data_IF_359031272816
#
_entry.id   IF_359031272816
#
_cell.length_a   1.000
_cell.length_b   1.000
_cell.length_c   1.000
_cell.angle_alpha   90.00
_cell.angle_beta   90.00
_cell.angle_gamma   90.00
#
_symmetry.space_group_name_H-M   'P 1'
#
loop_
_entity.id
_entity.type
_entity.pdbx_description
1 polymer ?
#
# COMPACT_ATOMS: atom_id res chain seq x y z
N UNK A 1 0.97 -18.21 -1.33
CA UNK A 1 0.50 -17.14 -2.12
C UNK A 1 1.41 -16.67 -3.29
N UNK A 2 1.42 -16.54 -3.99
CA UNK A 2 1.80 -16.28 -5.66
C UNK A 2 3.12 -15.40 -5.34
N UNK A 3 2.72 -14.43 -4.49
CA UNK A 3 3.84 -13.30 -3.85
C UNK A 3 5.63 -14.49 -3.82
N UNK A 4 5.37 -15.54 -3.20
CA UNK A 4 6.15 -16.13 -2.33
C UNK A 4 7.01 -16.56 -3.84
N UNK A 5 6.68 -17.03 -4.92
CA UNK A 5 6.65 -18.15 -5.98
C UNK A 5 7.83 -16.24 -6.91
N UNK A 6 6.71 -15.29 -6.72
CA UNK A 6 7.81 -13.91 -7.37
C UNK A 6 8.49 -13.12 -6.99
N UNK A 7 9.08 -13.76 -5.35
CA UNK A 7 10.02 -13.10 -4.50
C UNK A 7 11.34 -14.30 -4.59
N UNK A 8 10.69 -15.61 -4.76
CA UNK A 8 11.98 -16.35 -5.49
C UNK A 8 12.45 -16.75 -6.50
N UNK A 9 11.59 -16.28 -7.56
CA UNK A 9 12.08 -15.97 -8.74
C UNK A 9 12.85 -14.52 -9.16
N UNK A 10 12.64 -13.86 -8.61
CA UNK A 10 13.66 -11.97 -8.09
C UNK A 10 14.66 -12.83 -7.55
N UNK A 11 14.74 -13.50 -6.52
CA UNK A 11 16.40 -13.37 -5.63
C UNK A 11 15.96 -12.58 -4.24
N UNK A 12 14.71 -12.71 -4.04
CA UNK A 12 14.45 -11.41 -3.11
C UNK A 12 13.91 -12.45 -1.53
N UNK A 13 14.46 -12.05 -0.75
CA UNK A 13 14.00 -12.96 0.90
C UNK A 13 12.50 -12.68 0.92
N UNK A 14 12.25 -13.95 1.69
CA UNK A 14 10.46 -13.92 1.77
C UNK A 14 10.42 -14.44 2.84
N UNK A 15 9.41 -13.92 3.76
CA UNK A 15 9.20 -14.49 5.40
C UNK A 15 7.71 -14.60 4.92
N UNK A 16 6.52 -15.33 6.11
CA UNK A 16 5.33 -15.56 6.25
C UNK A 16 5.42 -15.44 7.63
N UNK A 17 4.27 -14.02 7.62
CA UNK A 17 3.81 -14.06 8.87
C UNK A 17 2.62 -14.28 8.33
N UNK A 18 1.77 -14.79 9.73
CA UNK A 18 0.12 -14.98 10.48
C UNK A 18 -0.39 -14.29 11.43
N UNK A 19 -1.31 -13.63 11.34
CA UNK A 19 -1.98 -12.98 13.01
C UNK A 19 -2.81 -14.09 13.54
N UNK A 20 -2.45 -14.91 13.28
CA UNK A 20 -3.13 -16.17 14.20
C UNK A 20 -3.20 -16.18 15.54
N UNK A 21 -2.27 -15.29 16.16
CA UNK A 21 -2.24 -15.09 17.59
C UNK A 21 -2.72 -13.75 18.29
N UNK A 22 -3.39 -13.04 17.45
CA UNK A 22 -3.61 -11.80 17.47
C UNK A 22 -3.18 -10.58 17.09
N UNK A 23 -3.83 -9.21 17.01
CA UNK A 23 -2.64 -8.45 16.28
C UNK A 23 -1.67 -8.14 16.95
N UNK A 24 -1.51 -7.97 18.19
CA UNK A 24 -0.17 -7.19 18.96
C UNK A 24 0.79 -8.35 18.76
N UNK A 25 0.89 -9.38 19.26
CA UNK A 25 1.59 -10.79 18.62
C UNK A 25 2.59 -10.10 17.72
N UNK A 26 1.67 -10.20 16.70
CA UNK A 26 2.06 -10.14 15.08
C UNK A 26 2.56 -8.97 14.92
N UNK A 27 2.12 -7.50 15.64
CA UNK A 27 2.81 -6.59 15.31
C UNK A 27 4.24 -6.34 15.53
N UNK A 28 4.68 -7.13 16.89
CA UNK A 28 5.57 -7.29 17.46
C UNK A 28 6.71 -8.00 16.71
N UNK A 29 6.25 -8.86 16.57
CA UNK A 29 6.96 -10.17 15.29
C UNK A 29 7.60 -9.17 14.21
N UNK A 30 6.39 -8.58 13.53
CA UNK A 30 6.88 -7.67 12.47
C UNK A 30 7.73 -7.24 12.93
N UNK A 31 7.85 -6.35 13.59
CA UNK A 31 8.86 -5.50 14.36
C UNK A 31 9.86 -5.56 14.46
N UNK A 32 10.38 -7.02 15.20
CA UNK A 32 11.31 -7.32 15.20
C UNK A 32 12.28 -8.03 14.14
N UNK A 33 11.59 -8.50 13.01
CA UNK A 33 11.95 -9.07 11.63
C UNK A 33 11.96 -7.54 10.69
N UNK A 34 11.23 -6.52 10.82
CA UNK A 34 11.89 -5.64 9.97
C UNK A 34 13.28 -4.67 10.57
N UNK A 35 13.48 -4.95 12.08
CA UNK A 35 14.49 -4.14 12.39
C UNK A 35 15.99 -4.96 12.35
N UNK A 36 15.84 -6.39 12.46
CA UNK A 36 16.80 -7.32 12.10
C UNK A 36 17.32 -7.38 10.38
N UNK A 37 16.21 -6.86 9.44
CA UNK A 37 16.86 -7.07 8.42
C UNK A 37 16.65 -5.23 7.73
N UNK A 38 17.12 -4.41 8.66
CA UNK A 38 17.86 -2.89 9.01
C UNK A 38 16.73 -2.54 7.39
N UNK A 39 15.25 -2.87 7.63
CA UNK A 39 14.17 -1.89 6.66
C UNK A 39 14.36 -0.39 6.78
N UNK A 40 14.03 0.39 6.52
CA UNK A 40 14.22 1.96 6.12
C UNK A 40 12.91 2.28 5.41
N UNK A 41 12.22 1.84 4.49
CA UNK A 41 10.48 1.92 3.97
C UNK A 41 9.97 0.55 3.82
N UNK A 42 8.48 0.32 4.12
CA UNK A 42 7.47 -0.67 4.19
C UNK A 42 6.55 -0.22 2.96
N UNK A 43 6.39 -1.00 2.04
CA UNK A 43 5.25 -0.48 1.21
C UNK A 43 4.01 -2.22 1.45
N UNK A 44 2.80 -1.83 1.67
CA UNK A 44 1.52 -1.96 1.50
C UNK A 44 1.27 -2.23 0.39
N UNK A 45 0.93 -3.58 -0.49
CA UNK A 45 0.74 -3.82 -2.01
C UNK A 45 -0.48 -5.34 -1.32
N UNK A 46 -1.69 -4.85 -1.73
CA UNK A 46 -2.79 -5.96 -1.38
C UNK A 46 -3.19 -6.07 0.40
N UNK A 47 -2.52 -5.36 1.51
CA UNK A 47 -1.85 -5.97 2.64
C UNK A 47 -3.63 -5.45 3.21
N UNK A 48 -4.03 -6.09 4.04
CA UNK A 48 -5.44 -6.27 4.83
C UNK A 48 -5.83 -6.26 5.50
N UNK A 49 -4.56 -5.91 7.00
CA UNK A 49 -4.58 -6.10 7.97
C UNK A 49 -4.69 -4.76 8.33
N UNK A 50 -5.41 -3.92 9.22
CA UNK A 50 -4.99 -2.72 9.71
C UNK A 50 -4.13 -2.95 10.79
N UNK A 51 -2.70 -2.21 10.60
CA UNK A 51 -1.89 -1.82 11.50
C UNK A 51 -2.14 -0.79 12.87
N UNK A 52 -1.84 -1.40 14.10
CA UNK A 52 -1.93 -0.12 14.93
C UNK A 52 -1.25 1.28 15.08
N UNK A 53 -2.16 1.95 15.60
CA UNK A 53 -1.32 3.35 16.08
C UNK A 53 -0.14 3.38 16.74
N UNK A 54 0.45 2.18 17.78
CA UNK A 54 1.33 2.05 18.15
C UNK A 54 2.42 1.20 17.12
N UNK A 55 1.91 0.22 16.75
CA UNK A 55 2.69 0.16 15.16
C UNK A 55 3.32 1.17 14.31
N UNK A 56 2.22 2.12 13.36
CA UNK A 56 2.57 3.20 12.87
C UNK A 56 3.62 4.11 13.32
N UNK A 57 3.29 4.59 14.72
CA UNK A 57 4.30 5.53 15.32
C UNK A 57 5.71 5.12 15.55
N UNK A 58 5.89 4.07 15.27
CA UNK A 58 7.36 3.41 15.17
C UNK A 58 7.69 4.01 13.94
N UNK A 59 6.93 4.00 13.14
CA UNK A 59 7.23 4.15 11.19
C UNK A 59 7.10 5.46 10.61
N UNK A 60 7.48 6.83 11.47
CA UNK A 60 6.69 8.00 10.82
C UNK A 60 7.36 8.29 9.58
N UNK A 61 6.29 8.34 8.81
CA UNK A 61 6.59 8.43 7.10
C UNK A 61 7.53 7.05 6.58
N UNK A 62 7.52 6.23 7.00
CA UNK A 62 8.49 4.79 6.56
C UNK A 62 7.25 3.99 6.10
N UNK A 63 5.90 3.99 6.04
CA UNK A 63 5.13 3.44 5.73
C UNK A 63 4.19 3.46 4.56
N UNK A 64 4.08 3.05 3.33
CA UNK A 64 3.42 3.48 2.33
C UNK A 64 2.41 2.33 2.05
N UNK A 65 1.21 2.92 1.26
CA UNK A 65 0.02 1.80 1.42
C UNK A 65 -0.75 2.36 -0.65
N UNK A 66 -0.94 1.59 -1.38
CA UNK A 66 -1.50 1.74 -2.43
C UNK A 66 -2.94 1.46 -2.38
N UNK A 67 -4.29 2.21 -2.60
CA UNK A 67 -5.11 1.61 -2.88
C UNK A 67 -5.60 2.15 -3.81
N UNK A 68 -6.74 0.83 -4.54
CA UNK A 68 -7.05 1.12 -5.77
C UNK A 68 -8.44 2.25 -6.26
N UNK A 69 -8.60 3.48 -5.39
CA UNK A 69 -9.08 4.57 -5.55
C UNK A 69 -8.59 5.49 -5.47
N UNK A 70 -9.19 7.03 -6.04
CA UNK A 70 -8.53 8.33 -5.93
C UNK A 70 -9.12 8.86 -4.56
N UNK A 71 -8.94 8.41 -3.57
CA UNK A 71 -8.81 9.45 -1.86
C UNK A 71 -8.88 10.76 -2.05
N UNK A 72 -10.44 11.11 -1.72
CA UNK A 72 -10.83 10.67 -0.58
C UNK A 72 -12.51 9.45 -0.67
N UNK A 73 -12.67 9.55 -2.31
CA UNK A 73 -13.67 8.26 -2.74
C UNK A 73 -13.11 6.77 -2.66
N UNK A 74 -13.98 6.82 -2.22
CA UNK A 74 -14.38 4.81 -2.41
C UNK A 74 -12.73 4.22 -1.13
N UNK A 75 -12.68 4.97 0.17
CA UNK A 75 -11.65 4.19 0.85
C UNK A 75 -12.23 4.44 2.36
N UNK A 76 -11.36 3.86 3.10
CA UNK A 76 -11.78 3.59 4.75
C UNK A 76 -11.96 2.30 5.23
N UNK A 77 -12.66 1.70 6.02
CA UNK A 77 -13.64 0.73 7.00
C UNK A 77 -13.89 -0.28 5.53
N UNK A 78 -13.39 -0.90 5.22
CA UNK A 78 -14.36 -2.18 4.51
C UNK A 78 -13.93 -1.79 3.10
N UNK A 79 -13.48 -1.28 2.49
CA UNK A 79 -13.13 -0.32 1.35
C UNK A 79 -11.85 -0.76 0.79
N UNK A 80 -11.48 -2.35 0.11
CA UNK A 80 -10.66 -3.13 -0.18
C UNK A 80 -10.74 -4.63 -1.27
N UNK A 81 -10.05 -4.28 -2.51
CA UNK A 81 -10.04 -5.41 -3.03
C UNK A 81 -10.99 -4.88 -4.11
N UNK A 82 -12.28 -6.08 -4.52
CA UNK A 82 -13.12 -5.86 -5.84
C UNK A 82 -14.37 -5.00 -4.74
N UNK A 83 -14.53 -4.83 -3.65
CA UNK A 83 -15.70 -3.73 -3.25
C UNK A 83 -15.29 -2.51 -3.58
N UNK A 84 -14.14 -1.68 -3.76
CA UNK A 84 -14.28 -0.08 -4.33
C UNK A 84 -14.33 -0.22 -5.65
N UNK A 85 -14.15 -1.39 -6.65
CA UNK A 85 -14.83 -1.28 -8.06
C UNK A 85 -16.11 -1.07 -8.09
N UNK A 86 -16.93 -2.12 -7.08
CA UNK A 86 -17.91 -2.50 -6.76
C UNK A 86 -18.63 -1.03 -6.91
N UNK A 87 -18.23 -0.14 -5.89
CA UNK A 87 -18.69 0.45 -5.21
C UNK A 87 -18.55 1.85 -6.67
N UNK A 88 -17.57 1.83 -6.79
CA UNK A 88 -17.47 3.04 -7.95
C UNK A 88 -18.41 2.87 -8.95
N UNK A 89 -18.11 1.66 -9.90
CA UNK A 89 -19.29 1.38 -10.43
C UNK A 89 -20.75 1.48 -10.49
N UNK A 90 -21.51 1.09 -9.09
CA UNK A 90 -22.28 1.28 -8.48
C UNK A 90 -22.97 2.74 -9.02
N UNK A 91 -21.64 3.82 -8.38
CA UNK A 91 -21.94 5.32 -8.13
C UNK A 91 -21.77 5.70 -9.39
N UNK A 92 -21.68 4.79 -10.49
CA UNK A 92 -21.85 5.36 -11.60
C UNK A 92 -21.19 6.90 -11.69
N UNK A 93 -19.26 7.01 -11.59
CA UNK A 93 -18.02 7.65 -11.26
C UNK A 93 -17.45 7.23 -12.76
N UNK A 94 -16.38 8.22 -13.43
CA UNK A 94 -16.24 7.92 -15.08
C UNK A 94 -15.10 8.33 -14.47
N UNK A 95 -13.91 8.35 -13.71
CA UNK A 95 -12.92 8.57 -13.65
C UNK A 95 -12.62 7.74 -12.18
N UNK A 96 -11.76 7.14 -12.22
CA UNK A 96 -11.17 6.13 -10.94
C UNK A 96 -9.75 6.26 -10.67
N UNK A 97 -9.23 5.36 -10.10
CA UNK A 97 -7.45 5.33 -10.42
C UNK A 97 -7.17 5.13 -9.18
N UNK A 98 -5.69 5.43 -8.86
CA UNK A 98 -5.05 4.93 -7.61
C UNK A 98 -4.41 5.72 -6.91
N UNK A 99 -3.92 5.86 -5.62
CA UNK A 99 -3.32 6.74 -4.71
C UNK A 99 -2.13 5.98 -3.56
N UNK A 100 -1.18 6.45 -3.84
CA UNK A 100 -0.18 6.25 -2.86
C UNK A 100 -0.25 6.85 -1.86
N UNK A 101 -0.19 6.69 -0.10
CA UNK A 101 0.09 7.43 0.80
C UNK A 101 0.42 6.79 1.72
N UNK A 102 1.08 7.79 2.88
CA UNK A 102 1.44 7.40 4.33
C UNK A 102 0.42 6.81 4.93
N UNK A 103 1.41 5.65 5.62
CA UNK A 103 0.14 4.92 6.46
C UNK A 103 0.27 5.48 8.06
N UNK A 104 -0.90 5.98 8.79
CA UNK A 104 -1.35 6.42 9.96
C UNK A 104 -2.19 5.19 10.35
N UNK A 105 -2.77 5.90 11.80
CA UNK A 105 -3.66 5.22 12.62
C UNK A 105 -5.13 4.89 11.53
N UNK A 106 -5.37 6.24 11.01
CA UNK A 106 -6.92 5.87 9.96
C UNK A 106 -6.60 5.40 8.83
N UNK A 107 -7.44 4.35 8.43
CA UNK A 107 -7.26 3.52 7.16
C UNK A 107 -7.76 4.62 6.09
N UNK A 108 -6.48 4.48 5.43
CA UNK A 108 -6.52 5.24 4.53
C UNK A 108 -6.45 6.65 4.37
N UNK A 109 -6.19 7.20 5.87
CA UNK A 109 -6.65 9.05 6.48
C UNK A 109 -4.91 9.16 6.23
N UNK A 110 -3.72 9.12 6.23
CA UNK A 110 -2.63 9.40 5.87
C UNK A 110 -2.41 10.20 4.51
N UNK A 111 -1.34 11.02 4.82
CA UNK A 111 -0.97 12.16 3.84
C UNK A 111 -0.70 11.19 2.13
N UNK A 112 -1.66 12.19 1.09
CA UNK A 112 -1.14 11.74 -0.27
C UNK A 112 0.32 11.77 -0.52
N UNK A 113 0.84 11.27 -1.29
CA UNK A 113 1.89 10.86 -1.97
C UNK A 113 1.56 11.37 -3.35
N UNK A 114 1.10 10.59 -4.14
CA UNK A 114 0.95 9.96 -5.17
C UNK A 114 -0.73 10.01 -5.72
N UNK A 115 -1.55 10.42 -6.82
CA UNK A 115 -2.43 9.74 -7.05
C UNK A 115 -2.26 9.47 -8.57
N UNK A 116 -2.75 8.37 -9.53
CA UNK A 116 -3.38 8.80 -10.66
C UNK A 116 -4.75 8.15 -11.41
N UNK A 117 -4.90 8.89 -12.45
CA UNK A 117 -6.66 8.68 -12.67
C UNK A 117 -6.60 7.68 -13.69
N UNK A 118 -7.84 6.78 -13.38
CA UNK A 118 -7.92 6.10 -14.73
C UNK A 118 -9.45 6.37 -14.99
N UNK A 119 -9.90 6.34 -16.73
CA UNK A 119 -11.27 6.27 -17.06
C UNK A 119 -11.92 4.56 -17.11
N UNK A 120 -12.71 4.91 -16.53
CA UNK A 120 -13.99 4.12 -16.67
C UNK A 120 -14.59 3.56 -17.58
N UNK A 121 -14.57 1.85 -18.57
CA UNK A 121 -15.20 2.27 -19.53
C UNK A 121 -16.41 1.84 -19.44
N UNK A 122 -17.60 1.92 -20.40
CA UNK A 122 -18.48 1.31 -20.64
C UNK A 122 -19.18 0.08 -20.15
N UNK A 123 -18.38 -0.59 -20.13
CA UNK A 123 -18.65 -2.03 -20.43
C UNK A 123 -17.85 -2.92 -19.40
N UNK A 124 -17.10 -1.77 -18.28
CA UNK A 124 -16.26 -2.37 -17.29
C UNK A 124 -17.17 -3.30 -16.22
N UNK A 125 -16.79 -4.52 -15.91
CA UNK A 125 -16.96 -4.94 -14.72
C UNK A 125 -16.37 -4.43 -13.39
N UNK A 126 -16.40 -5.27 -12.07
CA UNK A 126 -15.53 -4.99 -10.92
C UNK A 126 -14.12 -5.56 -10.94
N UNK A 127 -14.23 -6.72 -12.02
CA UNK A 127 -12.77 -7.33 -12.41
C UNK A 127 -11.95 -7.02 -13.30
N UNK A 128 -12.66 -6.10 -14.07
CA UNK A 128 -11.88 -5.65 -15.62
C UNK A 128 -11.71 -4.45 -15.14
N UNK A 129 -12.11 -4.05 -14.48
CA UNK A 129 -12.11 -2.04 -13.55
C UNK A 129 -10.83 -2.61 -13.08
N UNK A 130 -10.81 -3.18 -11.76
CA UNK A 130 -9.54 -4.03 -11.12
C UNK A 130 -8.49 -4.08 -11.70
N UNK A 131 -8.32 -4.93 -13.06
CA UNK A 131 -7.45 -5.21 -13.63
C UNK A 131 -6.64 -3.88 -14.09
N UNK A 132 -7.51 -3.17 -14.75
CA UNK A 132 -7.24 -1.91 -15.62
C UNK A 132 -6.79 -0.71 -14.71
N UNK A 133 -6.57 -0.43 -13.43
CA UNK A 133 -6.50 0.25 -12.47
C UNK A 133 -5.27 -0.02 -11.73
N UNK A 134 -4.89 -1.33 -11.64
CA UNK A 134 -3.92 -2.20 -11.10
C UNK A 134 -2.43 -1.95 -12.34
N UNK A 135 -2.85 -2.19 -13.85
CA UNK A 135 -1.73 -2.22 -14.75
C UNK A 135 -1.77 -0.50 -15.00
N UNK A 136 -2.72 0.44 -15.04
CA UNK A 136 -2.95 1.37 -15.53
C UNK A 136 -2.05 2.66 -14.09
N UNK A 137 -2.40 1.92 -13.62
CA UNK A 137 -2.25 3.39 -11.99
C UNK A 137 -1.39 2.27 -10.59
N UNK A 138 -1.69 1.07 -10.43
CA UNK A 138 -1.08 1.11 -8.96
C UNK A 138 0.20 0.20 -9.55
N UNK A 139 0.86 -0.10 -10.16
CA UNK A 139 1.71 -0.69 -10.58
C UNK A 139 3.12 0.21 -11.47
N UNK A 140 2.41 1.28 -11.66
CA UNK A 140 3.02 2.29 -11.95
C UNK A 140 3.13 3.87 -11.00
N UNK A 141 2.54 3.88 -9.95
CA UNK A 141 2.35 5.08 -8.87
C UNK A 141 3.26 4.43 -7.54
N UNK A 142 3.32 3.25 -7.19
CA UNK A 142 3.37 2.47 -5.81
C UNK A 142 5.36 2.51 -6.55
N UNK A 143 5.55 1.93 -7.15
CA UNK A 143 7.16 2.16 -7.66
C UNK A 143 8.06 3.26 -7.55
N UNK A 144 7.33 4.47 -8.36
CA UNK A 144 7.37 5.88 -8.44
C UNK A 144 7.34 7.15 -6.61
N UNK A 145 6.63 6.36 -6.18
CA UNK A 145 6.54 6.92 -4.96
C UNK A 145 7.52 5.86 -3.82
N UNK A 146 7.89 5.12 -4.49
CA UNK A 146 9.14 4.48 -2.96
C UNK A 146 10.68 4.95 -3.53
N UNK A 147 10.60 4.91 -5.07
CA UNK A 147 11.56 5.60 -5.22
C UNK A 147 12.11 7.06 -4.62
N UNK A 148 10.62 8.05 -4.55
CA UNK A 148 10.72 9.47 -4.40
C UNK A 148 10.98 9.62 -2.73
N UNK A 149 10.99 8.69 -1.91
CA UNK A 149 10.87 7.93 -0.49
C UNK A 149 11.85 7.85 0.01
N UNK A 150 12.50 6.70 -0.63
CA UNK A 150 14.33 6.42 -0.87
C UNK A 150 15.07 7.39 -0.87
N UNK A 151 14.87 8.45 -1.91
CA UNK A 151 15.85 9.67 -2.24
C UNK A 151 15.70 10.41 -1.57
N UNK A 152 14.69 10.50 -0.29
CA UNK A 152 14.09 11.49 1.17
C UNK A 152 15.41 10.86 1.94
N UNK A 153 15.22 9.31 1.99
CA UNK A 153 15.73 8.51 3.18
C UNK A 153 17.20 8.40 3.26
N UNK A 154 17.24 8.47 1.72
CA UNK A 154 19.38 8.61 1.93
C UNK A 154 19.82 10.17 2.08
N UNK A 155 18.94 10.93 1.50
CA UNK A 155 19.08 12.31 2.01
C UNK A 155 19.56 12.94 3.37
N UNK A 156 18.51 12.43 4.19
CA UNK A 156 18.28 12.39 5.38
C UNK A 156 19.71 11.61 6.50
N UNK A 157 19.72 10.37 6.06
CA UNK A 157 20.92 10.01 6.45
C UNK A 157 22.06 10.56 6.20
N UNK A 158 22.43 11.19 4.98
CA UNK A 158 23.91 11.51 4.98
C UNK A 158 23.49 12.83 5.40
N UNK A 159 22.58 14.04 5.78
CA UNK A 159 22.67 15.26 7.15
C UNK A 159 22.95 14.65 7.87
N UNK A 160 22.96 13.49 8.61
CA UNK A 160 22.72 13.26 9.69
C UNK A 160 24.24 12.49 9.97
N UNK A 161 25.32 11.95 9.07
CA UNK A 161 26.65 11.88 9.11
C UNK A 161 27.69 12.84 8.68
N UNK A 162 26.64 13.99 8.96
CA UNK A 162 28.26 15.30 8.62
C UNK A 162 28.02 15.95 9.83
#
# INVERSE_FOLDING_TARGET
>A
AYALTRAENAGVAARVLTPSCGQEPFENELSVLLREQEIDLILLAGFTVILSAEFTKQWPRRILNVHPSLIPAFCGKGMYGLRVHEAALARGVKVTGATVHFVNEIPDGGEILLQKAVEIAPDDTPETLQRRVMEQAEWQVLPLAAERVCAEIVREKEQKND
#
